data_IF_653687808573
#
_entry.id   IF_653687808573
#
_cell.length_a   1.000
_cell.length_b   1.000
_cell.length_c   1.000
_cell.angle_alpha   90.00
_cell.angle_beta   90.00
_cell.angle_gamma   90.00
#
_symmetry.space_group_name_H-M   'P 1'
#
loop_
_entity.id
_entity.type
_entity.pdbx_description
1 polymer ?
#
# COMPACT_ATOMS: atom_id res chain seq x y z
N UNK A 1 25.32 13.29 1.78
CA UNK A 1 25.07 11.95 1.55
C UNK A 1 24.93 12.36 0.09
N UNK A 2 24.90 11.75 -1.27
CA UNK A 2 24.90 11.82 -2.73
C UNK A 2 23.67 10.81 -2.84
N UNK A 3 22.22 10.97 -3.62
CA UNK A 3 21.40 10.54 -3.71
C UNK A 3 21.84 9.20 -4.94
N UNK A 4 22.67 8.63 -4.55
CA UNK A 4 23.56 7.42 -5.80
C UNK A 4 22.91 6.45 -6.21
N UNK A 5 21.86 5.76 -4.57
CA UNK A 5 21.41 4.40 -4.92
C UNK A 5 20.02 4.45 -4.29
N UNK A 6 18.63 5.23 -4.88
CA UNK A 6 17.55 5.25 -4.55
C UNK A 6 16.23 4.16 -5.03
N UNK A 7 14.94 4.34 -4.72
CA UNK A 7 14.00 3.64 -5.31
C UNK A 7 12.86 4.81 -5.57
N UNK A 8 12.06 4.85 -6.56
CA UNK A 8 10.43 5.20 -6.62
C UNK A 8 9.43 4.54 -6.53
N UNK A 9 8.85 4.89 -5.25
CA UNK A 9 7.44 4.00 -4.94
C UNK A 9 6.64 5.67 -5.84
N UNK A 10 5.74 5.19 -6.91
CA UNK A 10 5.09 6.31 -7.99
C UNK A 10 3.33 5.86 -6.71
N UNK A 11 2.68 6.57 -6.49
CA UNK A 11 1.80 6.99 -5.71
C UNK A 11 0.14 7.34 -6.76
N UNK A 12 0.46 7.53 -8.04
CA UNK A 12 -0.46 8.26 -8.75
C UNK A 12 -1.90 7.03 -8.93
N UNK A 13 -1.62 6.14 -8.59
CA UNK A 13 -2.82 5.17 -8.53
C UNK A 13 -3.04 4.74 -7.11
N UNK A 14 -2.79 5.90 -6.29
CA UNK A 14 -3.56 5.50 -4.90
C UNK A 14 -4.14 6.62 -4.17
N UNK A 15 -2.86 7.10 -4.01
CA UNK A 15 -2.73 9.11 -3.55
C UNK A 15 -3.47 9.81 -4.68
N UNK A 16 -2.50 9.51 -5.79
CA UNK A 16 -3.34 10.65 -6.92
C UNK A 16 -4.74 10.14 -6.88
N UNK A 17 -5.42 8.84 -6.71
CA UNK A 17 -6.74 8.97 -6.80
C UNK A 17 -7.25 9.39 -5.35
N UNK A 18 -6.94 9.82 -4.44
CA UNK A 18 -7.56 10.99 -3.49
C UNK A 18 -7.97 12.09 -3.86
N UNK A 19 -7.23 12.56 -5.09
CA UNK A 19 -7.56 14.20 -5.50
C UNK A 19 -9.01 13.97 -6.03
N UNK A 20 -9.61 15.29 -5.59
CA UNK A 20 -11.20 15.39 -5.48
C UNK A 20 -11.54 15.40 -7.21
N UNK A 21 -10.85 15.44 -7.95
CA UNK A 21 -11.41 15.21 -9.80
C UNK A 21 -10.71 13.97 -10.46
N UNK A 22 -9.93 13.32 -9.24
CA UNK A 22 -9.67 11.85 -10.14
C UNK A 22 -10.30 10.93 -9.77
N UNK A 23 -10.79 10.30 -11.05
CA UNK A 23 -11.58 8.51 -10.98
C UNK A 23 -11.42 7.89 -12.23
N UNK A 24 -10.08 7.14 -12.05
CA UNK A 24 -9.52 6.37 -13.43
C UNK A 24 -10.70 5.38 -13.27
N UNK A 25 -10.90 5.16 -14.68
CA UNK A 25 -11.25 3.57 -14.96
C UNK A 25 -10.37 2.38 -15.04
N UNK A 26 -10.25 1.70 -14.69
CA UNK A 26 -9.42 0.25 -15.09
C UNK A 26 -8.38 0.37 -16.11
N UNK A 27 -9.02 0.94 -17.80
CA UNK A 27 -8.29 1.05 -18.49
C UNK A 27 -7.23 2.27 -18.40
N UNK A 28 -7.93 3.41 -17.70
CA UNK A 28 -6.89 4.19 -17.61
C UNK A 28 -6.08 4.10 -16.37
N UNK A 29 -6.23 3.35 -15.43
CA UNK A 29 -5.19 2.53 -14.76
C UNK A 29 -4.04 1.54 -15.18
N UNK A 30 -4.77 1.04 -15.83
CA UNK A 30 -3.49 0.40 -17.10
C UNK A 30 -2.81 1.32 -17.89
N UNK A 31 -3.32 2.46 -18.87
CA UNK A 31 -2.55 2.80 -19.34
C UNK A 31 -1.25 3.88 -18.61
N UNK A 32 -2.01 4.78 -17.38
CA UNK A 32 -0.85 4.81 -16.63
C UNK A 32 0.37 4.27 -15.74
N UNK A 33 -0.22 2.59 -15.81
CA UNK A 33 0.63 2.04 -15.14
C UNK A 33 1.74 1.55 -16.32
N UNK A 34 1.34 1.23 -17.74
CA UNK A 34 2.07 0.84 -18.30
C UNK A 34 3.41 2.32 -19.09
N UNK A 35 2.59 3.14 -18.77
CA UNK A 35 3.82 4.83 -18.95
C UNK A 35 4.61 4.59 -17.47
N UNK A 36 4.11 4.32 -16.44
CA UNK A 36 5.18 3.94 -15.36
C UNK A 36 6.24 2.62 -15.12
N UNK A 37 5.63 2.04 -15.82
CA UNK A 37 6.85 0.66 -16.74
C UNK A 37 7.49 1.20 -17.62
N UNK A 38 7.06 1.72 -18.51
CA UNK A 38 8.47 2.65 -19.41
C UNK A 38 9.38 3.39 -18.91
N UNK A 39 8.57 4.47 -17.79
CA UNK A 39 9.71 5.21 -16.97
C UNK A 39 10.44 4.69 -16.69
N UNK A 40 10.03 3.55 -15.80
CA UNK A 40 11.22 2.62 -15.07
C UNK A 40 11.27 2.89 -13.57
N UNK A 41 9.94 3.58 -13.03
CA UNK A 41 9.60 3.09 -11.45
C UNK A 41 10.04 1.73 -10.80
N UNK A 42 10.69 1.58 -9.90
CA UNK A 42 10.68 0.23 -9.23
C UNK A 42 9.47 -0.17 -8.42
N UNK A 43 8.45 0.74 -8.27
CA UNK A 43 7.58 -0.19 -7.40
C UNK A 43 6.12 1.26 -7.87
N UNK A 44 4.95 0.57 -8.09
CA UNK A 44 4.04 1.39 -7.85
C UNK A 44 2.54 0.95 -6.98
N UNK A 45 2.15 1.90 -6.33
CA UNK A 45 1.41 1.55 -5.20
C UNK A 45 -0.19 1.78 -5.25
N UNK A 46 -0.48 0.94 -5.29
CA UNK A 46 -2.25 0.81 -5.42
C UNK A 46 -3.57 0.79 -4.47
N UNK A 47 -4.42 1.52 -4.65
CA UNK A 47 -5.74 1.90 -3.51
C UNK A 47 -6.07 0.44 -3.15
N UNK A 48 -5.85 0.71 -2.12
CA UNK A 48 -6.17 -0.96 -0.82
C UNK A 48 -7.69 -1.70 -1.62
N UNK A 49 -7.01 -3.21 -1.70
CA UNK A 49 -8.13 -4.08 -2.32
C UNK A 49 -9.68 -3.85 -1.46
N UNK A 50 -9.21 -3.83 0.14
CA UNK A 50 -10.50 -3.48 1.12
C UNK A 50 -11.56 -2.79 0.82
N UNK A 51 -10.97 -1.36 0.13
CA UNK A 51 -11.82 -0.12 -0.42
C UNK A 51 -13.40 -0.75 -1.31
N UNK A 52 -12.81 -1.47 -2.27
CA UNK A 52 -14.06 -2.17 -3.26
C UNK A 52 -13.57 -3.21 -3.77
N UNK A 53 -14.55 -4.35 -4.40
CA UNK A 53 -14.56 -5.88 -5.73
C UNK A 53 -13.53 -4.82 -6.28
N UNK A 54 -13.78 -3.64 -6.81
CA UNK A 54 -13.65 -2.75 -8.00
C UNK A 54 -11.99 -3.03 -8.14
N UNK A 55 -11.59 -2.00 -6.73
CA UNK A 55 -10.60 -2.09 -6.27
C UNK A 55 -9.23 -3.24 -6.01
N UNK A 56 -9.84 -4.09 -5.65
CA UNK A 56 -9.23 -5.74 -5.68
C UNK A 56 -8.96 -6.17 -7.43
N UNK A 57 -10.08 -6.06 -8.00
CA UNK A 57 -9.96 -5.92 -9.37
C UNK A 57 -8.90 -4.95 -10.64
N UNK A 58 -9.09 -4.32 -10.40
CA UNK A 58 -7.94 -3.21 -10.91
C UNK A 58 -6.32 -3.55 -10.31
N UNK A 59 -6.37 -3.99 -9.07
CA UNK A 59 -4.84 -4.63 -8.78
C UNK A 59 -4.58 -5.78 -9.68
N UNK A 60 -5.02 -6.94 -9.74
CA UNK A 60 -5.09 -8.37 -10.63
C UNK A 60 -4.75 -7.80 -12.20
N UNK A 61 -5.66 -6.85 -13.24
CA UNK A 61 -5.86 -6.54 -13.71
C UNK A 61 -4.00 -5.71 -13.97
N UNK A 62 -3.31 -4.74 -13.23
CA UNK A 62 -2.52 -4.34 -13.33
C UNK A 62 -1.21 -5.96 -13.18
N UNK A 63 -1.53 -6.87 -12.35
CA UNK A 63 -0.47 -7.79 -12.17
C UNK A 63 -0.60 -8.44 -13.38
N UNK A 64 -1.85 -9.07 -13.68
CA UNK A 64 -1.76 -9.34 -15.01
C UNK A 64 -0.89 -9.05 -16.29
N UNK A 65 -0.95 -8.15 -16.53
CA UNK A 65 0.11 -7.32 -17.39
C UNK A 65 1.17 -7.54 -17.73
N UNK A 66 2.20 -8.04 -16.38
CA UNK A 66 3.59 -8.01 -16.35
C UNK A 66 4.13 -7.02 -16.67
N UNK A 67 4.08 -5.86 -16.10
CA UNK A 67 4.86 -5.27 -15.77
C UNK A 67 6.11 -5.35 -14.94
N UNK A 68 7.30 -4.80 -15.03
CA UNK A 68 8.83 -4.54 -14.66
C UNK A 68 8.43 -4.46 -13.21
N UNK A 69 7.65 -3.04 -12.97
CA UNK A 69 8.09 -2.60 -11.22
C UNK A 69 6.86 -3.53 -10.86
N UNK A 70 7.55 -3.98 -8.88
CA UNK A 70 6.50 -4.17 -7.99
C UNK A 70 5.58 -3.58 -7.95
N UNK A 71 4.32 -4.18 -8.00
CA UNK A 71 2.49 -3.41 -7.18
C UNK A 71 2.74 -3.77 -6.04
N UNK A 72 2.92 -2.72 -5.22
CA UNK A 72 2.58 -3.13 -3.69
C UNK A 72 0.78 -2.15 -3.64
N UNK A 73 0.42 -2.30 -2.59
CA UNK A 73 -0.96 -2.04 -2.09
C UNK A 73 -0.85 -1.37 -0.68
N UNK A 74 -1.79 -0.10 -0.07
CA UNK A 74 -1.50 0.33 1.12
C UNK A 74 -3.07 -0.16 1.60
N UNK A 75 -2.43 -0.75 3.08
CA UNK A 75 -3.42 -1.22 4.31
C UNK A 75 -3.58 -0.97 5.30
N UNK A 76 -4.44 -0.86 6.04
CA UNK A 76 -4.32 -0.93 7.47
C UNK A 76 -4.20 -1.49 8.13
N UNK A 77 -3.50 -1.41 9.20
CA UNK A 77 -2.43 -2.26 10.51
C UNK A 77 -3.30 -3.50 11.24
N UNK A 78 -4.03 -4.04 10.21
CA UNK A 78 -4.94 -5.37 10.48
C UNK A 78 -4.70 -6.33 9.91
N UNK A 79 -5.09 -7.55 10.55
CA UNK A 79 -4.97 -9.27 9.63
C UNK A 79 -5.99 -9.31 8.45
N UNK A 80 -6.99 -9.04 8.57
CA UNK A 80 -8.14 -8.99 7.36
C UNK A 80 -7.64 -8.57 6.22
N UNK A 81 -6.89 -7.12 6.46
CA UNK A 81 -6.38 -6.25 5.52
C UNK A 81 -5.58 -6.44 4.92
N UNK A 82 -4.50 -7.71 5.64
CA UNK A 82 -3.20 -8.81 5.04
C UNK A 82 -3.79 -8.99 4.41
N UNK A 83 -4.68 -10.44 4.73
CA UNK A 83 -5.20 -11.41 3.75
C UNK A 83 -5.80 -11.14 2.84
N UNK A 84 -6.90 -10.01 2.82
CA UNK A 84 -7.41 -9.92 1.25
C UNK A 84 -6.31 -9.11 0.81
N UNK A 85 -5.62 -8.54 0.73
CA UNK A 85 -4.14 -7.59 -0.22
C UNK A 85 -3.49 -8.95 -0.51
N UNK A 86 -3.06 -10.22 -0.10
CA UNK A 86 -2.33 -11.35 -0.07
C UNK A 86 -2.87 -11.89 -1.60
N UNK A 87 -4.20 -12.19 -1.11
CA UNK A 87 -5.28 -12.63 -2.04
C UNK A 87 -5.26 -12.15 -3.72
N UNK A 88 -4.72 -11.03 -3.95
CA UNK A 88 -4.90 -9.98 -5.18
C UNK A 88 -3.30 -10.72 -5.53
N UNK A 89 -2.38 -11.19 -5.05
CA UNK A 89 -0.85 -11.53 -5.68
C UNK A 89 0.23 -10.19 -5.73
N UNK A 90 -0.52 -9.32 -4.34
CA UNK A 90 0.37 -7.82 -4.72
C UNK A 90 1.96 -8.67 -4.28
N UNK A 91 2.95 -7.75 -4.73
CA UNK A 91 4.27 -7.99 -4.58
C UNK A 91 4.71 -7.66 -2.57
N UNK A 92 3.86 -6.59 -2.70
CA UNK A 92 3.99 -6.04 -0.95
C UNK A 92 2.78 -5.29 -0.84
N UNK A 93 3.09 -4.95 0.65
CA UNK A 93 2.14 -4.08 1.56
C UNK A 93 2.78 -2.91 2.47
N UNK A 94 1.86 -1.65 2.01
CA UNK A 94 2.16 -0.69 2.99
C UNK A 94 1.18 -0.91 4.19
N UNK A 95 2.03 -1.06 4.84
CA UNK A 95 0.44 -1.06 6.14
C UNK A 95 0.92 0.00 6.83
N UNK A 96 -0.01 0.77 7.30
CA UNK A 96 -0.24 2.39 7.89
C UNK A 96 -0.70 2.40 9.68
N UNK A 97 -0.84 3.30 10.51
CA UNK A 97 -1.29 3.54 11.80
C UNK A 97 -0.89 4.60 11.70
N UNK A 98 -2.25 5.24 12.49
CA UNK A 98 -1.83 7.09 13.07
C UNK A 98 -1.62 6.60 14.27
N UNK A 99 -0.58 7.97 14.68
CA UNK A 99 0.54 8.03 15.78
C UNK A 99 0.05 9.25 16.51
N UNK A 100 -0.80 9.99 15.85
CA UNK A 100 -0.37 11.62 16.74
C UNK A 100 -1.53 11.55 17.90
N UNK A 101 -1.81 12.34 18.70
CA UNK A 101 -2.79 12.14 19.80
C UNK A 101 -3.98 12.25 19.06
N UNK A 102 -4.10 13.25 18.22
CA UNK A 102 -5.44 13.22 17.59
C UNK A 102 -5.85 12.07 16.42
N UNK A 103 -5.19 11.60 16.24
CA UNK A 103 -5.45 9.85 15.53
C UNK A 103 -5.56 9.08 16.52
N UNK A 104 -5.16 8.78 17.40
CA UNK A 104 -4.81 7.95 18.25
C UNK A 104 -6.33 7.80 19.12
N UNK A 105 -7.35 8.77 19.28
CA UNK A 105 -8.11 8.45 19.41
C UNK A 105 -9.31 8.52 18.51
N UNK A 106 -9.02 8.01 17.16
CA UNK A 106 -9.18 7.63 15.92
C UNK A 106 -9.13 6.28 16.20
N UNK A 107 -7.66 5.51 16.51
CA UNK A 107 -6.86 4.28 16.96
C UNK A 107 -7.98 3.45 17.46
N UNK A 108 -9.07 3.65 18.05
CA UNK A 108 -9.46 2.83 19.27
C UNK A 108 -8.88 3.49 20.58
N UNK A 109 -8.08 4.59 20.65
CA UNK A 109 -7.55 5.09 22.11
C UNK A 109 -6.46 4.27 22.18
N UNK A 110 -5.48 3.60 21.52
CA UNK A 110 -4.40 2.90 21.68
C UNK A 110 -3.17 4.01 21.87
N UNK A 111 -2.57 3.26 23.09
CA UNK A 111 -1.17 4.48 23.09
C UNK A 111 -0.15 3.66 22.40
N UNK A 112 1.01 4.47 22.34
CA UNK A 112 2.27 3.72 21.70
C UNK A 112 2.54 2.59 21.23
N UNK A 113 2.80 2.12 23.02
CA UNK A 113 3.01 0.75 23.28
C UNK A 113 2.09 0.04 22.75
N UNK A 114 1.05 -0.34 22.48
CA UNK A 114 -0.27 -0.91 22.34
C UNK A 114 -0.45 -0.85 20.54
N UNK A 115 0.44 0.26 20.21
CA UNK A 115 0.54 0.46 18.49
C UNK A 115 1.73 -0.25 18.27
N UNK A 116 2.44 -0.44 19.31
CA UNK A 116 3.85 -0.77 18.51
C UNK A 116 3.56 -2.43 18.63
N UNK A 117 2.95 -3.08 19.57
CA UNK A 117 2.09 -4.36 19.73
C UNK A 117 1.46 -4.56 18.71
N UNK A 118 0.60 -4.21 18.21
CA UNK A 118 0.07 -4.44 17.18
C UNK A 118 0.64 -4.34 15.72
N UNK A 119 1.64 -3.46 15.49
CA UNK A 119 2.38 -3.24 14.24
C UNK A 119 3.45 -4.58 14.37
N UNK A 120 3.77 -5.08 15.16
CA UNK A 120 4.48 -5.95 15.79
C UNK A 120 3.67 -7.76 15.07
N UNK A 121 2.61 -7.50 16.02
CA UNK A 121 1.89 -8.72 15.60
C UNK A 121 1.63 -8.98 13.88
N UNK A 122 0.96 -8.01 13.45
CA UNK A 122 0.42 -7.53 12.01
C UNK A 122 1.40 -7.90 11.17
N UNK A 123 2.88 -7.47 11.48
CA UNK A 123 4.29 -7.42 10.57
C UNK A 123 4.39 -8.85 10.56
N UNK A 124 4.46 -9.52 11.74
CA UNK A 124 4.62 -10.86 11.71
C UNK A 124 3.71 -12.04 11.04
N UNK A 125 2.72 -11.82 11.22
CA UNK A 125 1.64 -12.57 11.04
C UNK A 125 1.52 -12.07 9.45
N UNK A 126 1.89 -10.94 8.63
CA UNK A 126 2.13 -10.89 7.56
C UNK A 126 3.21 -11.50 6.58
N UNK A 127 4.43 -11.87 6.85
CA UNK A 127 5.76 -12.66 6.96
C UNK A 127 5.04 -14.15 6.94
N UNK A 128 4.72 -14.51 8.15
CA UNK A 128 4.34 -15.60 8.17
C UNK A 128 3.46 -16.33 7.26
N UNK A 129 2.41 -15.17 6.53
CA UNK A 129 1.58 -15.68 5.06
C UNK A 129 2.57 -15.69 3.91
N UNK A 130 3.57 -15.13 3.97
CA UNK A 130 4.58 -14.94 2.78
C UNK A 130 5.86 -14.15 2.53
N UNK A 131 6.28 -15.06 3.04
CA UNK A 131 8.17 -15.43 3.34
C UNK A 131 8.54 -13.96 3.01
N UNK A 132 8.63 -13.88 1.33
CA UNK A 132 8.66 -12.97 0.56
C UNK A 132 8.05 -11.73 0.09
N UNK A 133 6.87 -11.48 0.86
CA UNK A 133 6.40 -10.09 0.56
C UNK A 133 7.27 -8.73 0.80
N UNK A 134 7.28 -7.87 0.45
CA UNK A 134 7.93 -6.34 0.61
C UNK A 134 6.93 -6.66 1.53
N UNK A 135 7.21 -5.34 3.17
CA UNK A 135 6.92 -5.27 4.30
C UNK A 135 7.38 -3.52 4.33
N UNK A 136 6.34 -2.44 4.40
CA UNK A 136 6.50 -1.28 4.24
C UNK A 136 5.22 -0.78 5.97
N UNK A 137 5.97 -0.24 6.51
CA UNK A 137 5.35 0.13 7.66
C UNK A 137 5.58 2.10 8.01
N UNK A 138 4.38 2.62 7.46
CA UNK A 138 4.43 4.00 7.80
C UNK A 138 3.47 5.20 8.68
N UNK A 139 4.04 5.31 9.89
CA UNK A 139 3.03 6.10 10.76
C UNK A 139 2.70 7.55 10.38
N UNK A 140 1.28 7.16 10.30
CA UNK A 140 0.22 8.73 9.69
C UNK A 140 0.75 9.84 10.38
N UNK A 141 1.07 10.84 10.40
CA UNK A 141 1.02 12.39 10.95
C UNK A 141 2.46 12.01 12.13
N UNK A 142 3.28 11.74 11.27
CA UNK A 142 4.60 11.53 11.99
C UNK A 142 5.38 12.43 13.13
N UNK A 143 5.14 13.61 12.06
CA UNK A 143 5.64 14.96 12.74
C UNK A 143 4.57 15.40 14.04
N UNK A 144 3.90 14.86 14.15
CA UNK A 144 3.11 15.72 15.04
C UNK A 144 2.65 14.79 16.59
#
# INVERSE_FOLDING_TARGET
MSFENFSIIDTTLREGEQFATANFTTEQKLHIAALLDEFGVEMVEMTTPCASPRSAADIRAVLNQGFNFRTLTHIRCNRDDVLCALETGVHGLNIVIGTSPQLMQHSHGRNINQIIDLASEVLTFARSQAPDIILRFSTEDSFR
#
